data_IF_382089507154
#
_entry.id   IF_382089507154
#
_cell.length_a   1.000
_cell.length_b   1.000
_cell.length_c   1.000
_cell.angle_alpha   90.00
_cell.angle_beta   90.00
_cell.angle_gamma   90.00
#
_symmetry.space_group_name_H-M   'P 1'
#
loop_
_entity.id
_entity.type
_entity.pdbx_description
1 polymer ?
#
# COMPACT_ATOMS: atom_id res chain seq x y z
N UNK A 1 -22.25 -0.76 -4.70
CA UNK A 1 -22.37 -1.59 -5.57
C UNK A 1 -21.47 -2.77 -5.24
N UNK A 2 -22.25 -3.37 -5.11
CA UNK A 2 -21.33 -4.81 -5.08
C UNK A 2 -20.26 -5.38 -6.14
N UNK A 3 -19.01 -5.44 -6.29
CA UNK A 3 -17.88 -5.75 -7.54
C UNK A 3 -17.55 -7.60 -6.64
N UNK A 4 -18.59 -7.96 -6.31
CA UNK A 4 -18.33 -9.76 -5.89
C UNK A 4 -17.61 -10.35 -7.12
N UNK A 5 -18.91 -10.47 -8.05
CA UNK A 5 -17.96 -11.24 -8.84
C UNK A 5 -17.44 -10.19 -9.99
N UNK A 6 -16.75 -9.53 -9.76
CA UNK A 6 -16.22 -8.54 -10.83
C UNK A 6 -15.03 -9.26 -10.90
N UNK A 7 -14.21 -9.55 -12.13
CA UNK A 7 -12.91 -9.89 -12.30
C UNK A 7 -11.74 -8.97 -11.94
N UNK A 8 -10.82 -9.35 -11.61
CA UNK A 8 -9.63 -8.96 -11.34
C UNK A 8 -9.14 -7.74 -12.04
N UNK A 9 -9.20 -7.21 -13.55
CA UNK A 9 -9.12 -6.22 -14.14
C UNK A 9 -10.36 -5.25 -14.00
N UNK A 10 -11.41 -5.74 -13.77
CA UNK A 10 -12.47 -4.68 -13.70
C UNK A 10 -12.64 -4.12 -12.72
N UNK A 11 -12.03 -4.63 -11.59
CA UNK A 11 -11.90 -3.83 -10.12
C UNK A 11 -10.79 -2.88 -9.92
N UNK A 12 -9.20 -3.42 -10.96
CA UNK A 12 -8.13 -2.41 -11.34
C UNK A 12 -9.17 -1.09 -12.14
N UNK A 13 -10.09 -1.19 -13.04
CA UNK A 13 -10.23 -0.26 -13.87
C UNK A 13 -11.19 0.84 -13.17
N UNK A 14 -11.94 0.25 -11.96
CA UNK A 14 -12.30 1.13 -10.78
C UNK A 14 -11.82 1.52 -10.28
N UNK A 15 -10.84 1.39 -9.81
CA UNK A 15 -10.00 2.11 -8.66
C UNK A 15 -9.12 1.60 -7.62
N UNK A 16 -9.48 0.05 -7.77
CA UNK A 16 -9.60 -0.98 -6.68
C UNK A 16 -7.78 -1.55 -6.78
N UNK A 17 -6.40 -1.00 -6.33
CA UNK A 17 -5.89 -1.11 -6.34
C UNK A 17 -5.12 -2.54 -5.19
N UNK A 18 -4.48 -3.11 -5.60
CA UNK A 18 -3.81 -4.59 -4.55
C UNK A 18 -1.95 -4.20 -4.55
N UNK A 19 -1.35 -4.62 -3.41
CA UNK A 19 -0.06 -5.16 -3.22
C UNK A 19 0.14 -5.89 -2.25
N UNK A 20 0.31 -7.19 -2.88
CA UNK A 20 0.54 -8.59 -2.56
C UNK A 20 1.51 -8.28 -0.92
N UNK A 21 1.41 -9.73 -0.57
CA UNK A 21 2.76 -9.48 0.77
C UNK A 21 3.76 -10.16 -0.42
N UNK A 22 3.81 -11.30 -0.80
CA UNK A 22 5.20 -11.65 -1.89
C UNK A 22 5.34 -10.37 -2.82
N UNK A 23 6.89 -10.50 -2.86
CA UNK A 23 7.43 -9.32 -4.45
C UNK A 23 6.89 -9.75 -5.39
N UNK A 24 6.28 -8.38 -5.90
CA UNK A 24 5.31 -8.38 -7.00
C UNK A 24 6.50 -7.50 -8.23
N UNK A 25 6.85 -7.28 -7.97
CA UNK A 25 7.57 -6.23 -8.88
C UNK A 25 8.25 -6.78 -10.09
N UNK A 26 7.73 -6.71 -11.71
CA UNK A 26 8.27 -7.26 -12.56
C UNK A 26 10.28 -6.83 -12.90
N UNK A 27 10.58 -7.78 -12.59
CA UNK A 27 12.67 -7.73 -12.32
C UNK A 27 12.84 -7.15 -13.74
N UNK A 28 12.64 -7.78 -14.88
CA UNK A 28 12.86 -7.40 -16.19
C UNK A 28 12.52 -6.15 -16.71
N UNK A 29 11.80 -5.88 -15.81
CA UNK A 29 10.87 -4.31 -16.67
C UNK A 29 11.95 -3.08 -15.37
N UNK A 30 12.28 -2.04 -16.19
CA UNK A 30 12.38 -0.38 -15.47
C UNK A 30 10.90 -0.02 -14.56
N UNK A 31 12.04 0.29 -13.31
CA UNK A 31 10.71 1.74 -12.62
C UNK A 31 9.71 2.09 -13.86
N UNK A 32 9.65 2.92 -14.34
CA UNK A 32 8.75 3.06 -15.81
C UNK A 32 7.93 2.72 -16.53
N UNK A 33 8.32 0.92 -17.04
CA UNK A 33 7.63 -0.04 -17.68
C UNK A 33 6.70 -0.57 -16.55
N UNK A 34 7.14 -0.96 -15.06
CA UNK A 34 6.38 -1.48 -13.87
C UNK A 34 5.21 -0.59 -13.66
N UNK A 35 5.24 1.15 -13.84
CA UNK A 35 4.36 1.89 -13.67
C UNK A 35 3.36 2.51 -15.13
N UNK A 36 4.46 2.15 -16.33
CA UNK A 36 3.64 2.43 -17.45
C UNK A 36 2.69 1.11 -17.71
N UNK A 37 2.51 0.02 -17.52
CA UNK A 37 1.78 -1.26 -17.84
C UNK A 37 0.77 -1.40 -16.61
N UNK A 38 0.74 -0.74 -15.32
CA UNK A 38 -0.17 -0.73 -14.87
C UNK A 38 -0.72 0.43 -15.22
N UNK A 39 -0.61 1.50 -15.65
CA UNK A 39 -1.71 2.76 -16.04
C UNK A 39 -1.94 2.46 -17.56
N UNK A 40 -1.38 1.90 -18.51
CA UNK A 40 -2.03 0.97 -19.49
C UNK A 40 -3.72 0.66 -19.46
N UNK A 41 -3.38 -0.51 -18.29
CA UNK A 41 -4.29 -1.46 -17.94
C UNK A 41 -5.52 -0.19 -17.77
N UNK A 42 -5.56 0.47 -17.82
CA UNK A 42 -6.48 1.83 -17.05
C UNK A 42 -7.63 2.54 -18.08
N UNK A 43 -7.18 2.24 -19.44
CA UNK A 43 -7.33 2.93 -20.88
C UNK A 43 -7.59 4.20 -21.07
N UNK A 44 -6.55 4.67 -20.83
CA UNK A 44 -6.13 6.01 -20.59
C UNK A 44 -5.19 6.14 -22.13
N UNK A 45 -5.39 7.77 -22.58
CA UNK A 45 -4.25 7.95 -23.94
C UNK A 45 -2.95 8.51 -23.34
N UNK A 46 -2.12 8.35 -23.99
CA UNK A 46 -0.78 8.12 -23.86
C UNK A 46 -0.38 9.17 -23.33
N UNK A 47 -0.83 10.62 -23.36
CA UNK A 47 -0.54 11.52 -22.71
C UNK A 47 -1.11 11.92 -21.18
N UNK A 48 -1.85 11.00 -21.29
CA UNK A 48 -2.75 11.24 -19.42
C UNK A 48 -1.76 10.28 -18.78
N UNK A 49 -1.42 8.85 -19.32
CA UNK A 49 -0.55 8.24 -19.05
C UNK A 49 1.05 8.63 -18.93
N UNK A 50 1.56 9.81 -19.52
CA UNK A 50 2.54 10.00 -19.15
C UNK A 50 2.53 11.39 -18.06
N UNK A 51 1.60 12.22 -17.76
CA UNK A 51 1.42 12.69 -16.81
C UNK A 51 1.24 12.02 -15.47
N UNK A 52 0.10 11.10 -15.41
CA UNK A 52 0.63 10.39 -13.85
C UNK A 52 1.37 9.39 -13.82
N UNK A 53 1.94 8.79 -14.82
CA UNK A 53 3.69 8.54 -14.27
C UNK A 53 4.28 9.62 -14.09
N UNK A 54 4.50 10.70 -14.69
CA UNK A 54 5.47 11.92 -13.87
C UNK A 54 5.42 12.19 -12.45
N UNK A 55 3.85 12.04 -11.83
CA UNK A 55 3.41 12.80 -10.84
C UNK A 55 3.15 11.54 -9.87
N UNK A 56 3.28 10.26 -10.32
CA UNK A 56 3.49 9.12 -9.20
C UNK A 56 5.03 9.10 -8.84
N UNK A 57 5.77 9.14 -10.21
CA UNK A 57 7.25 8.58 -9.63
C UNK A 57 7.91 9.91 -8.84
N UNK A 58 7.30 11.18 -8.72
CA UNK A 58 7.98 12.22 -8.29
C UNK A 58 7.34 11.44 -6.36
N UNK A 59 5.70 11.54 -6.57
CA UNK A 59 5.16 10.88 -5.40
C UNK A 59 6.18 9.85 -4.36
N UNK A 60 6.60 9.01 -5.07
CA UNK A 60 7.27 7.90 -4.70
C UNK A 60 8.64 8.23 -4.29
N UNK A 61 8.96 9.78 -4.77
CA UNK A 61 10.43 9.51 -4.58
C UNK A 61 11.44 8.46 -5.53
N UNK A 62 11.02 8.13 -6.88
CA UNK A 62 11.49 7.40 -7.49
C UNK A 62 12.39 7.93 -8.76
N UNK A 63 12.22 9.63 -8.86
CA UNK A 63 12.88 10.13 -10.21
C UNK A 63 14.23 9.53 -10.45
N UNK A 64 14.90 9.46 -9.63
CA UNK A 64 16.76 8.38 -10.00
C UNK A 64 16.78 7.66 -10.30
N UNK A 65 15.55 6.53 -10.53
CA UNK A 65 15.44 4.31 -10.67
C UNK A 65 14.63 5.04 -11.49
N UNK A 66 14.34 5.68 -11.92
CA UNK A 66 13.05 5.50 -13.33
C UNK A 66 13.75 4.60 -14.74
N UNK A 67 14.96 4.71 -14.30
CA UNK A 67 15.55 4.02 -15.73
C UNK A 67 16.15 2.76 -14.94
N UNK A 68 16.09 2.26 -13.86
CA UNK A 68 16.70 1.07 -12.80
C UNK A 68 15.82 0.30 -13.09
N UNK A 69 16.60 -1.41 -13.24
CA UNK A 69 15.61 -2.52 -13.43
C UNK A 69 15.21 -2.67 -11.94
N UNK A 70 14.13 -3.29 -12.13
CA UNK A 70 13.15 -4.02 -10.65
C UNK A 70 14.33 -4.94 -9.63
N UNK A 71 15.44 -5.62 -10.61
CA UNK A 71 16.47 -6.44 -9.50
C UNK A 71 17.42 -5.72 -9.33
N UNK A 72 17.52 -4.30 -9.56
CA UNK A 72 18.44 -3.86 -9.45
C UNK A 72 18.57 -2.48 -7.83
N UNK A 73 16.69 -2.64 -7.61
CA UNK A 73 15.80 -2.12 -6.38
C UNK A 73 16.56 -2.95 -5.11
N UNK A 74 16.70 -1.96 -4.40
CA UNK A 74 16.94 -2.06 -2.47
C UNK A 74 15.71 -2.77 -2.30
N UNK A 75 15.06 -3.70 -1.34
CA UNK A 75 14.45 -3.60 -0.78
C UNK A 75 13.16 -2.73 -0.53
N UNK A 76 13.49 -1.23 -0.18
CA UNK A 76 12.58 -0.34 0.38
C UNK A 76 12.27 0.48 -1.09
N UNK A 77 13.06 0.58 -1.72
CA UNK A 77 12.87 0.84 -3.26
C UNK A 77 11.90 0.15 -4.09
N UNK A 78 12.05 -0.96 -3.99
CA UNK A 78 11.31 -2.06 -4.59
C UNK A 78 10.01 -2.55 -4.35
N UNK A 79 9.55 -1.43 -2.89
CA UNK A 79 8.26 -1.72 -2.08
C UNK A 79 7.58 -0.53 -2.52
N UNK A 80 8.31 0.81 -2.48
CA UNK A 80 7.65 1.78 -3.01
C UNK A 80 7.40 1.98 -4.31
N UNK A 81 8.35 1.20 -5.53
CA UNK A 81 7.63 0.83 -6.99
C UNK A 81 6.67 -0.08 -7.00
N UNK A 82 6.82 -0.99 -6.05
CA UNK A 82 5.52 -1.81 -6.38
C UNK A 82 4.06 -1.27 -5.68
N UNK A 83 3.81 -0.30 -5.22
CA UNK A 83 2.58 1.15 -4.40
C UNK A 83 2.37 1.54 -5.07
N UNK A 84 3.36 2.30 -5.93
CA UNK A 84 3.30 3.00 -6.90
C UNK A 84 2.68 2.48 -8.41
N UNK A 85 2.98 1.08 -8.72
CA UNK A 85 2.47 0.46 -9.43
C UNK A 85 1.18 -0.17 -8.84
N UNK A 86 0.36 -0.23 -7.44
CA UNK A 86 -0.30 -0.45 -7.21
C UNK A 86 -1.58 0.33 -7.03
N UNK A 87 -0.85 1.90 -6.87
CA UNK A 87 -1.74 3.26 -6.88
C UNK A 87 -1.87 3.47 -8.43
N UNK A 88 -1.40 3.02 -9.64
CA UNK A 88 -1.53 2.97 -10.92
C UNK A 88 -2.72 2.31 -11.71
N UNK A 89 -4.36 2.90 -10.93
CA UNK A 89 -4.95 1.91 -11.36
C UNK A 89 -6.40 2.61 -11.49
N UNK A 90 -7.37 2.44 -12.27
CA UNK A 90 -8.51 3.50 -12.40
C UNK A 90 -8.35 4.87 -13.40
N UNK A 91 -9.34 5.19 -14.10
CA UNK A 91 -9.72 6.27 -15.21
C UNK A 91 -9.51 7.50 -14.20
N UNK A 92 -9.61 7.40 -12.89
CA UNK A 92 -9.69 8.19 -12.33
C UNK A 92 -9.27 8.49 -11.15
N UNK A 93 -7.83 7.79 -10.87
CA UNK A 93 -6.87 7.61 -10.12
C UNK A 93 -7.48 5.91 -8.98
N UNK A 94 -6.49 6.11 -7.92
CA UNK A 94 -7.21 4.86 -7.16
C UNK A 94 -8.11 5.67 -5.94
N UNK A 95 -9.50 4.14 -5.86
CA UNK A 95 -10.41 4.84 -4.80
C UNK A 95 -9.86 4.07 -4.05
N UNK A 96 -9.44 2.83 -3.45
CA UNK A 96 -9.02 1.97 -2.88
C UNK A 96 -7.79 1.39 -2.86
N UNK A 97 -7.28 0.68 -1.84
CA UNK A 97 -5.56 0.45 -2.04
C UNK A 97 -5.53 -1.09 -0.75
N UNK A 98 -5.56 -1.90 -1.58
CA UNK A 98 -5.08 -3.19 -0.52
C UNK A 98 -3.69 -3.41 0.05
N UNK A 99 -3.38 -3.49 0.79
CA UNK A 99 -1.58 -3.44 1.08
C UNK A 99 -1.72 -4.85 2.07
N UNK A 100 -1.22 -5.46 1.71
CA UNK A 100 -1.12 -6.72 2.31
C UNK A 100 0.61 -6.83 3.29
N UNK A 101 0.68 -6.71 4.18
CA UNK A 101 2.04 -6.74 4.89
C UNK A 101 3.06 -5.50 4.16
N UNK A 102 2.88 -4.14 4.17
CA UNK A 102 3.44 -3.69 3.31
C UNK A 102 5.10 -2.97 3.94
N UNK A 103 5.09 -3.29 5.18
CA UNK A 103 6.60 -3.13 6.04
C UNK A 103 7.29 -4.35 6.05
N UNK A 104 6.59 -5.46 5.40
CA UNK A 104 7.78 -6.63 5.57
C UNK A 104 9.00 -6.31 4.95
N UNK A 105 10.05 -6.88 5.85
CA UNK A 105 11.33 -7.35 5.19
C UNK A 105 12.09 -6.08 4.82
N UNK A 106 11.75 -4.92 4.71
CA UNK A 106 12.12 -3.80 4.95
C UNK A 106 13.06 -2.54 5.74
N UNK A 107 13.95 -1.99 6.21
CA UNK A 107 14.82 -1.16 6.79
C UNK A 107 13.79 -0.54 7.33
N UNK A 108 14.01 0.16 8.97
CA UNK A 108 13.25 1.32 9.50
C UNK A 108 13.29 3.12 8.98
N UNK A 109 13.60 2.93 8.33
CA UNK A 109 14.27 3.96 7.27
C UNK A 109 12.97 4.32 6.17
N UNK A 110 12.97 3.05 5.31
CA UNK A 110 12.12 3.02 4.28
C UNK A 110 10.57 2.67 4.54
N UNK A 111 10.21 2.19 6.26
CA UNK A 111 9.04 2.02 6.72
C UNK A 111 8.50 3.87 6.86
N UNK A 112 9.56 4.35 7.29
CA UNK A 112 8.92 5.83 8.06
C UNK A 112 8.79 6.34 6.69
N UNK A 113 9.09 5.92 5.55
CA UNK A 113 8.88 7.07 4.30
C UNK A 113 7.34 6.31 3.55
N UNK A 114 7.01 5.15 3.49
CA UNK A 114 6.27 4.62 3.43
C UNK A 114 5.21 4.98 4.16
N UNK A 115 5.07 5.09 5.50
CA UNK A 115 4.19 5.56 6.03
C UNK A 115 3.86 7.18 5.90
N UNK A 116 4.62 7.84 5.39
CA UNK A 116 4.39 9.08 5.05
C UNK A 116 3.74 9.55 3.55
N UNK A 117 4.04 8.31 2.83
CA UNK A 117 3.01 8.24 1.37
C UNK A 117 1.61 7.55 1.76
N UNK A 118 1.71 6.26 2.79
CA UNK A 118 0.84 6.15 3.06
C UNK A 118 -0.23 7.35 3.41
N UNK A 119 0.03 8.36 4.50
CA UNK A 119 -0.83 8.98 5.17
C UNK A 119 -0.68 10.34 3.66
N UNK A 120 -0.14 10.63 3.10
CA UNK A 120 -0.50 11.12 1.75
C UNK A 120 -1.69 11.03 0.45
N UNK A 121 -1.68 9.61 0.48
CA UNK A 121 -2.61 8.95 -0.06
C UNK A 121 -4.31 8.67 0.54
N UNK A 122 -4.32 8.41 2.22
CA UNK A 122 -5.08 8.86 3.10
C UNK A 122 -5.88 9.92 2.89
N UNK A 123 -4.76 11.18 3.09
CA UNK A 123 -5.49 12.98 2.81
C UNK A 123 -5.65 13.01 1.54
N UNK A 124 -5.50 12.57 0.02
CA UNK A 124 -6.07 12.72 -0.46
C UNK A 124 -7.50 11.85 -0.89
N UNK A 125 -7.84 11.58 0.21
CA UNK A 125 -9.11 10.56 -0.23
C UNK A 125 -9.09 9.29 -0.63
N UNK A 126 -8.00 8.71 -0.48
CA UNK A 126 -7.97 6.90 -1.03
C UNK A 126 -8.48 5.94 0.24
N UNK A 127 -9.21 5.33 0.18
CA UNK A 127 -9.65 4.36 0.98
C UNK A 127 -8.95 3.41 1.53
N UNK A 128 -7.89 3.03 2.31
CA UNK A 128 -6.98 2.43 2.47
C UNK A 128 -7.19 0.96 3.56
N UNK A 129 -7.14 0.12 2.86
CA UNK A 129 -7.13 -1.24 4.09
C UNK A 129 -5.56 -2.03 3.64
N UNK A 130 -5.17 -2.08 5.32
CA UNK A 130 -3.94 -2.43 5.45
C UNK A 130 -4.25 -3.72 6.51
N UNK A 131 -3.20 -4.98 6.08
CA UNK A 131 -3.11 -5.96 6.91
C UNK A 131 -1.26 -5.82 7.16
N UNK A 132 -1.12 -6.44 8.77
CA UNK A 132 0.30 -6.32 8.79
C UNK A 132 0.81 -7.07 10.26
N UNK A 133 1.44 -7.79 10.83
CA UNK A 133 1.79 -8.81 12.16
C UNK A 133 2.49 -7.76 12.77
N UNK A 134 2.85 -6.54 12.32
CA UNK A 134 3.30 -4.91 13.29
C UNK A 134 2.24 -4.82 13.64
N UNK A 135 1.85 -5.11 14.85
CA UNK A 135 0.39 -4.31 15.07
C UNK A 135 0.88 -3.00 16.49
N UNK A 136 2.01 -2.85 16.68
CA UNK A 136 2.57 -1.18 16.72
C UNK A 136 2.38 0.01 15.83
N UNK A 137 3.18 -0.75 14.45
CA UNK A 137 3.33 0.37 13.50
C UNK A 137 1.79 0.29 12.90
N UNK A 138 1.21 -0.73 12.69
CA UNK A 138 -0.22 -0.82 11.91
C UNK A 138 -1.20 0.15 13.08
N UNK A 139 -1.29 0.15 14.19
CA UNK A 139 -2.04 0.84 14.98
C UNK A 139 -1.64 2.69 15.28
N UNK A 140 -0.37 2.85 14.77
CA UNK A 140 0.24 4.32 14.80
C UNK A 140 -0.47 5.27 13.58
N UNK A 141 -0.98 3.98 12.61
CA UNK A 141 -0.87 4.22 11.10
C UNK A 141 -2.88 4.66 10.47
N UNK A 142 -3.38 3.79 11.85
CA UNK A 142 -4.75 3.17 11.11
C UNK A 142 -5.92 4.13 12.39
N UNK A 143 -7.21 4.79 11.81
CA UNK A 143 -7.77 5.34 12.32
C UNK A 143 -8.83 3.98 13.15
N UNK A 144 -8.88 2.76 12.59
CA UNK A 144 -9.84 1.45 13.01
C UNK A 144 -9.06 0.53 12.47
N UNK A 145 -9.21 -0.24 13.32
CA UNK A 145 -8.32 -1.70 13.47
C UNK A 145 -9.18 -2.88 13.92
N UNK A 146 -8.74 -3.42 13.71
CA UNK A 146 -9.31 -5.17 14.13
C UNK A 146 -7.81 -6.20 14.08
N UNK A 147 -7.80 -6.31 15.59
CA UNK A 147 -7.16 -7.30 15.84
C UNK A 147 -8.05 -8.98 15.80
N UNK A 148 -7.00 -9.73 15.02
CA UNK A 148 -7.50 -11.31 14.67
C UNK A 148 -6.67 -12.40 15.25
N UNK A 149 -7.33 -13.22 15.98
CA UNK A 149 -6.34 -14.20 16.67
C UNK A 149 -7.09 -15.72 16.33
N UNK A 150 -6.46 -16.65 15.96
CA UNK A 150 -7.24 -18.15 15.82
C UNK A 150 -8.44 -18.10 14.87
N UNK A 151 -8.27 -17.01 13.61
CA UNK A 151 -9.41 -16.61 12.95
C UNK A 151 -10.52 -16.03 13.62
N UNK A 152 -10.81 -15.13 14.91
CA UNK A 152 -11.62 -14.65 15.09
C UNK A 152 -11.00 -13.14 15.89
N UNK A 153 -12.01 -12.31 15.73
CA UNK A 153 -12.08 -10.77 16.12
C UNK A 153 -11.81 -10.84 17.45
N UNK A 154 -10.20 -10.41 17.96
CA UNK A 154 -10.03 -10.16 19.28
C UNK A 154 -10.82 -9.44 20.47
N UNK A 155 -10.44 -8.14 19.00
CA UNK A 155 -10.86 -6.32 19.29
C UNK A 155 -10.65 -5.77 17.47
N UNK A 156 -11.77 -4.75 18.04
CA UNK A 156 -11.97 -3.96 17.14
C UNK A 156 -12.34 -2.59 17.61
N UNK A 157 -12.06 -1.75 16.47
CA UNK A 157 -12.61 -0.14 17.20
C UNK A 157 -11.57 1.23 16.83
N UNK A 158 -11.56 2.05 17.33
CA UNK A 158 -10.72 3.15 16.89
C UNK A 158 -9.24 2.46 17.54
N UNK A 159 -8.43 2.73 16.61
CA UNK A 159 -6.85 2.38 17.16
C UNK A 159 -6.52 2.73 18.24
N UNK A 160 -7.12 3.60 18.80
CA UNK A 160 -6.60 4.21 20.02
C UNK A 160 -7.16 3.27 21.31
N UNK A 161 -8.32 3.20 20.83
CA UNK A 161 -9.37 2.13 21.39
C UNK A 161 -8.32 0.33 21.83
N UNK A 162 -8.10 0.26 20.56
CA UNK A 162 -7.33 -1.39 20.61
C UNK A 162 -6.11 -1.31 21.42
N UNK A 163 -5.76 -0.20 21.06
CA UNK A 163 -3.90 -0.19 22.15
C UNK A 163 -4.34 -0.17 23.33
N UNK A 164 -5.31 0.28 23.80
CA UNK A 164 -5.98 0.66 25.31
C UNK A 164 -6.40 -0.87 26.00
N UNK A 165 -6.73 -1.63 25.36
CA UNK A 165 -7.56 -3.06 25.22
C UNK A 165 -6.15 -4.11 26.25
N UNK A 166 -6.69 -4.54 27.11
CA UNK A 166 -6.28 -5.24 27.94
C UNK A 166 -5.36 -6.46 27.75
N UNK A 167 -6.34 -7.06 26.73
CA UNK A 167 -6.03 -8.26 25.89
C UNK A 167 -5.04 -7.94 24.81
N UNK A 168 -5.44 -6.95 24.14
CA UNK A 168 -4.20 -6.54 23.10
C UNK A 168 -3.12 -5.89 23.45
N UNK A 169 -2.98 -5.41 24.45
CA UNK A 169 -1.61 -5.18 25.61
C UNK A 169 -0.63 -6.44 25.94
N UNK A 170 -1.86 -7.48 26.85
CA UNK A 170 -1.00 -8.46 26.92
C UNK A 170 -0.47 -9.58 26.06
N UNK A 171 -1.03 -10.04 24.50
CA UNK A 171 -0.88 -10.20 23.83
C UNK A 171 -0.08 -10.09 22.92
N UNK A 172 0.13 -8.88 22.72
CA UNK A 172 0.48 -7.88 21.41
C UNK A 172 1.55 -6.84 21.29
N UNK A 173 1.34 -6.31 22.55
CA UNK A 173 2.15 -4.67 22.65
C UNK A 173 3.05 -4.83 23.97
N UNK A 174 2.60 -5.43 24.96
CA UNK A 174 3.46 -5.09 26.13
C UNK A 174 2.90 -4.04 27.06
N UNK A 175 3.15 -4.08 28.48
CA UNK A 175 2.16 -3.05 28.83
C UNK A 175 2.71 -1.74 29.30
N UNK A 176 4.23 -1.78 28.46
CA UNK A 176 4.85 -0.13 28.53
C UNK A 176 4.63 0.43 27.20
N UNK A 177 3.29 -0.30 25.93
CA UNK A 177 3.16 0.54 24.84
C UNK A 177 2.57 1.37 24.94
N UNK A 178 2.91 2.78 24.58
CA UNK A 178 2.09 4.26 24.53
C UNK A 178 1.96 4.83 22.71
N UNK A 179 0.81 4.21 22.28
CA UNK A 179 -0.06 5.25 21.23
C UNK A 179 1.50 6.79 20.91
#
# INVERSE_FOLDING_TARGET
RSITDFSLPMRSKLGLGYLPQEPSIFRELTVRDNIDLALQNSGLGKSIIRSRREKIISQFNLNKLIDSYGFQLSGGERRRCEIARAISVGIKGPKYLLLDEPFAGIDPLAVNDLKKIIFKLRDSGVGILLTDHNVRETLLITKKSYVLSEGKILAYGLSSDVANNPIVRKCYLGEDFKL
#
